data_IF_898850754500
#
_entry.id   IF_898850754500
#
_cell.length_a   1.000
_cell.length_b   1.000
_cell.length_c   1.000
_cell.angle_alpha   90.00
_cell.angle_beta   90.00
_cell.angle_gamma   90.00
#
_symmetry.space_group_name_H-M   'P 1'
#
loop_
_entity.id
_entity.type
_entity.pdbx_description
1 polymer ?
#
# COMPACT_ATOMS: atom_id res chain seq x y z
N UNK A 1 -25.12 59.28 -29.41
CA UNK A 1 -25.46 58.40 -28.27
C UNK A 1 -25.25 57.64 -27.68
N UNK A 2 -23.83 57.83 -26.97
CA UNK A 2 -23.14 56.57 -26.33
C UNK A 2 -23.63 56.64 -24.89
N UNK A 3 -24.04 55.50 -24.30
CA UNK A 3 -24.57 55.31 -23.19
C UNK A 3 -22.78 54.75 -22.19
N UNK A 4 -23.23 55.09 -21.19
CA UNK A 4 -21.89 54.73 -20.02
C UNK A 4 -22.07 53.39 -19.37
N UNK A 5 -21.51 52.77 -18.91
CA UNK A 5 -21.50 51.38 -18.35
C UNK A 5 -20.54 52.00 -16.99
N UNK A 6 -20.79 51.31 -15.72
CA UNK A 6 -20.53 51.82 -14.45
C UNK A 6 -19.44 50.97 -13.98
N UNK A 7 -18.22 51.16 -13.78
CA UNK A 7 -17.34 50.32 -13.27
C UNK A 7 -17.64 50.30 -11.56
N UNK A 8 -17.17 48.97 -11.63
CA UNK A 8 -16.86 48.04 -10.04
C UNK A 8 -15.52 48.21 -8.97
N UNK A 9 -15.66 48.99 -8.56
CA UNK A 9 -13.90 49.37 -6.96
C UNK A 9 -13.95 47.89 -6.42
N UNK A 10 -12.87 47.57 -7.27
CA UNK A 10 -12.37 46.78 -5.93
C UNK A 10 -11.89 47.30 -4.81
N UNK A 11 -12.70 47.60 -3.10
CA UNK A 11 -11.78 47.85 -2.20
C UNK A 11 -11.05 46.75 -1.52
N UNK A 12 -9.56 47.26 -1.52
CA UNK A 12 -8.62 46.29 -0.75
C UNK A 12 -8.49 46.80 0.41
N UNK A 13 -8.87 45.91 1.24
CA UNK A 13 -8.33 46.14 2.99
C UNK A 13 -7.51 45.76 3.31
N UNK A 14 -7.07 46.81 3.88
CA UNK A 14 -5.28 47.22 5.17
C UNK A 14 -5.10 45.71 6.05
N UNK A 15 -4.09 45.87 6.35
CA UNK A 15 -3.24 44.72 7.17
C UNK A 15 -2.65 45.98 7.88
N UNK A 16 -3.45 45.70 9.16
CA UNK A 16 -2.66 46.49 10.18
C UNK A 16 -1.79 45.34 11.46
N UNK A 17 -0.37 45.74 11.20
CA UNK A 17 0.27 45.04 12.33
C UNK A 17 0.23 45.53 13.79
N UNK A 18 -0.08 45.36 15.16
CA UNK A 18 -0.03 46.08 16.38
C UNK A 18 0.72 45.17 17.03
N UNK A 19 1.35 45.47 17.34
CA UNK A 19 3.11 44.98 18.05
C UNK A 19 3.11 45.86 19.83
N UNK A 20 2.72 45.21 20.76
CA UNK A 20 3.00 45.60 22.16
C UNK A 20 2.80 44.89 23.50
N UNK A 21 4.05 44.16 23.79
CA UNK A 21 4.27 43.85 25.17
C UNK A 21 3.52 43.73 26.24
N UNK A 22 3.65 42.64 26.92
CA UNK A 22 2.83 42.30 28.25
C UNK A 22 3.33 42.62 29.72
N UNK A 23 2.74 41.94 30.79
CA UNK A 23 2.78 41.70 32.08
C UNK A 23 1.63 42.03 32.99
N UNK A 24 1.74 40.82 33.45
CA UNK A 24 1.00 40.46 34.54
C UNK A 24 0.02 39.36 34.56
N UNK A 25 0.23 38.98 36.07
CA UNK A 25 -0.32 37.30 36.89
C UNK A 25 -1.79 37.21 36.68
N UNK A 26 -2.82 36.53 36.26
CA UNK A 26 -4.20 36.09 37.08
C UNK A 26 -3.83 35.05 36.48
N UNK A 27 -4.26 33.85 37.78
CA UNK A 27 -4.45 32.34 37.47
C UNK A 27 -6.17 32.53 37.36
N UNK A 28 -6.44 32.07 35.95
CA UNK A 28 -7.98 32.25 35.56
C UNK A 28 -8.29 30.38 35.71
N UNK A 29 -9.47 29.61 36.41
CA UNK A 29 -9.42 28.29 35.84
C UNK A 29 -10.08 27.99 34.68
N UNK A 30 -9.59 27.28 33.99
CA UNK A 30 -10.20 26.52 32.86
C UNK A 30 -10.41 26.51 31.92
N UNK A 31 -9.51 26.80 30.96
CA UNK A 31 -9.91 26.94 29.74
C UNK A 31 -10.01 25.74 29.08
N UNK A 32 -11.24 25.23 28.81
CA UNK A 32 -11.80 24.04 28.15
C UNK A 32 -11.04 24.17 26.91
N UNK A 33 -10.40 23.29 26.90
CA UNK A 33 -9.95 23.39 25.63
C UNK A 33 -11.23 23.10 24.46
N UNK A 34 -11.21 23.71 23.83
CA UNK A 34 -12.30 23.72 22.91
C UNK A 34 -11.80 22.34 21.59
N UNK A 35 -12.92 21.52 21.79
CA UNK A 35 -12.65 19.85 21.36
C UNK A 35 -12.85 20.32 20.17
N UNK A 36 -11.90 20.62 19.56
CA UNK A 36 -11.45 20.49 18.00
C UNK A 36 -11.96 19.53 17.28
N UNK A 37 -13.12 19.57 16.18
CA UNK A 37 -14.31 18.68 15.71
C UNK A 37 -13.31 17.85 14.70
N UNK A 38 -12.04 18.13 14.77
CA UNK A 38 -11.42 17.38 13.35
C UNK A 38 -11.09 15.33 13.66
N UNK A 39 -11.37 15.14 12.61
CA UNK A 39 -10.52 13.91 12.49
C UNK A 39 -9.70 13.34 13.57
N UNK A 40 -9.17 12.01 13.90
CA UNK A 40 -8.03 11.53 13.65
C UNK A 40 -7.42 10.52 13.29
N UNK A 41 -6.70 10.42 12.20
CA UNK A 41 -6.21 9.35 11.58
C UNK A 41 -4.78 8.52 12.03
N UNK A 42 -4.64 7.53 12.63
CA UNK A 42 -3.42 7.09 13.17
C UNK A 42 -3.27 6.09 12.07
N UNK A 43 -1.69 6.63 11.53
CA UNK A 43 -1.38 5.13 10.66
C UNK A 43 0.16 4.51 11.47
N UNK A 44 -0.03 3.16 11.27
CA UNK A 44 0.90 2.57 11.77
C UNK A 44 2.14 2.36 10.62
N UNK A 45 1.75 2.74 9.70
CA UNK A 45 3.18 2.76 8.74
C UNK A 45 3.24 3.65 8.51
N UNK A 46 4.99 3.68 8.58
CA UNK A 46 5.81 4.62 7.95
C UNK A 46 6.96 4.53 7.84
N UNK A 47 7.44 4.40 6.10
CA UNK A 47 7.01 5.15 5.24
C UNK A 47 5.19 4.85 5.03
N UNK A 48 4.19 5.49 4.09
CA UNK A 48 3.51 5.26 3.52
C UNK A 48 2.87 3.69 3.16
N UNK A 49 1.84 3.30 3.67
CA UNK A 49 1.42 1.78 3.26
C UNK A 49 1.80 1.42 1.98
N UNK A 50 2.42 0.50 1.22
CA UNK A 50 2.43 0.03 0.18
C UNK A 50 1.01 -0.50 -0.45
N UNK A 51 0.37 -0.09 -1.01
CA UNK A 51 -0.94 -1.19 -1.79
C UNK A 51 -0.60 -1.82 -2.77
N UNK A 52 -1.58 -3.14 -3.26
CA UNK A 52 -1.27 -3.08 -4.63
C UNK A 52 -2.17 -2.76 -5.51
N UNK A 53 -2.02 -2.78 -6.76
CA UNK A 53 -3.14 -1.52 -7.75
C UNK A 53 -4.35 -2.49 -8.10
N UNK A 54 -5.45 -1.91 -8.16
CA UNK A 54 -6.82 -2.83 -8.11
C UNK A 54 -7.00 -3.58 -7.16
N UNK A 55 -6.82 -3.77 -6.55
CA UNK A 55 -6.88 -4.25 -5.10
C UNK A 55 -7.69 -4.08 -4.02
N UNK A 56 -8.59 -4.12 -3.00
CA UNK A 56 -9.24 -3.77 -2.16
C UNK A 56 -8.29 -4.43 -0.98
N UNK A 57 -7.23 -3.44 -0.38
CA UNK A 57 -6.34 -3.54 0.57
C UNK A 57 -6.87 -2.77 1.89
N UNK A 58 -6.91 -3.56 2.95
CA UNK A 58 -7.20 -2.76 4.15
C UNK A 58 -6.18 -2.46 4.80
N UNK A 59 -6.04 -1.41 5.46
CA UNK A 59 -5.09 -0.54 5.85
C UNK A 59 -4.60 -0.30 6.97
N UNK A 60 -3.45 -0.07 7.54
CA UNK A 60 -3.20 -0.05 8.55
C UNK A 60 -3.28 1.18 9.15
N UNK A 61 -4.35 1.68 9.31
CA UNK A 61 -4.65 2.83 9.06
C UNK A 61 -6.18 3.06 9.85
N UNK A 62 -6.17 3.45 11.05
CA UNK A 62 -7.64 4.17 11.71
C UNK A 62 -7.78 5.31 11.68
N UNK A 63 -8.85 5.55 11.63
CA UNK A 63 -9.81 6.83 11.28
C UNK A 63 -10.68 7.49 12.91
N UNK A 64 -10.74 8.29 13.48
CA UNK A 64 -12.13 8.65 14.35
C UNK A 64 -12.38 9.49 14.63
N UNK A 65 -13.32 10.50 14.73
CA UNK A 65 -13.91 11.18 15.25
C UNK A 65 -14.32 11.57 16.64
N UNK A 66 -14.06 12.68 17.47
CA UNK A 66 -14.02 12.67 18.74
C UNK A 66 -15.49 13.25 19.32
N UNK A 67 -16.38 13.53 18.34
CA UNK A 67 -18.13 13.46 18.64
C UNK A 67 -18.20 12.04 17.69
N UNK A 68 -19.24 11.14 17.52
CA UNK A 68 -19.51 9.90 16.57
C UNK A 68 -20.38 10.58 15.75
N UNK A 69 -19.80 11.47 14.47
CA UNK A 69 -19.72 11.83 13.42
C UNK A 69 -19.64 10.89 12.42
N UNK A 70 -20.24 10.36 11.27
CA UNK A 70 -19.68 9.60 10.55
C UNK A 70 -18.91 10.06 9.82
N UNK A 71 -17.68 9.47 9.45
CA UNK A 71 -16.27 10.02 8.22
C UNK A 71 -17.30 9.50 7.08
N UNK A 72 -16.61 10.66 5.75
CA UNK A 72 -16.72 9.97 4.55
C UNK A 72 -15.18 10.52 4.17
N UNK A 73 -14.82 8.72 3.33
CA UNK A 73 -13.57 9.06 2.57
C UNK A 73 -13.34 9.26 1.21
N UNK A 74 -12.82 10.37 1.24
CA UNK A 74 -12.01 10.75 -0.18
C UNK A 74 -10.69 10.42 -0.36
N UNK A 75 -10.65 10.11 -1.60
CA UNK A 75 -9.30 9.42 -2.25
C UNK A 75 -8.88 10.59 -3.69
N UNK A 76 -7.93 10.88 -3.80
CA UNK A 76 -7.83 11.67 -5.63
C UNK A 76 -7.76 10.36 -6.72
N UNK A 77 -6.73 9.37 -6.43
CA UNK A 77 -6.94 8.47 -7.33
C UNK A 77 -7.03 6.91 -7.32
N UNK A 78 -8.68 6.67 -6.06
CA UNK A 78 -9.46 5.60 -6.24
C UNK A 78 -10.68 5.81 -4.93
N UNK A 79 -10.53 5.02 -4.63
CA UNK A 79 -11.92 4.32 -3.75
C UNK A 79 -11.98 4.12 -2.14
N UNK A 80 -11.93 4.99 -1.23
CA UNK A 80 -11.83 4.16 0.10
C UNK A 80 -13.29 4.51 1.09
N UNK A 81 -13.26 3.26 1.83
CA UNK A 81 -13.84 3.15 3.13
C UNK A 81 -13.73 3.33 4.15
N UNK A 82 -14.51 3.39 5.40
CA UNK A 82 -14.20 2.81 6.68
C UNK A 82 -15.16 2.35 7.28
N UNK A 83 -14.75 1.45 8.02
CA UNK A 83 -16.11 0.09 8.67
C UNK A 83 -16.83 1.06 10.31
N UNK A 84 -17.12 0.75 10.67
CA UNK A 84 -17.94 0.92 11.64
C UNK A 84 -16.99 1.08 13.30
N UNK A 85 -15.67 0.77 13.00
CA UNK A 85 -14.57 0.23 13.94
C UNK A 85 -13.36 1.21 13.26
N UNK A 86 -13.92 2.14 12.50
CA UNK A 86 -12.47 2.70 12.05
C UNK A 86 -11.55 3.03 11.13
N UNK A 87 -11.83 1.40 10.66
CA UNK A 87 -10.55 0.84 9.98
C UNK A 87 -11.06 1.37 8.71
N UNK A 88 -9.81 1.82 7.71
CA UNK A 88 -10.04 2.25 6.23
C UNK A 88 -9.65 1.27 5.45
N UNK A 89 -10.44 0.80 3.94
CA UNK A 89 -10.06 -0.17 2.99
C UNK A 89 -9.77 0.58 1.67
N UNK A 90 -9.17 0.45 1.26
CA UNK A 90 -8.70 1.18 -0.09
C UNK A 90 -8.26 0.18 -1.60
N UNK A 91 -9.11 1.33 -2.92
CA UNK A 91 -8.71 0.25 -3.84
C UNK A 91 -8.33 1.23 -5.30
N UNK A 92 -7.39 1.82 -5.15
CA UNK A 92 -6.83 2.33 -6.75
C UNK A 92 -8.02 2.26 -7.90
N UNK A 93 -7.87 3.73 -8.30
CA UNK A 93 -8.22 3.16 -9.84
C UNK A 93 -7.41 2.64 -10.87
N UNK A 94 -8.04 1.88 -12.05
CA UNK A 94 -6.82 1.53 -12.99
C UNK A 94 -5.80 2.54 -13.61
N UNK A 95 -4.45 1.49 -13.51
CA UNK A 95 -3.62 2.61 -13.80
C UNK A 95 -2.97 3.49 -13.22
N UNK A 96 -3.66 3.99 -12.14
CA UNK A 96 -2.62 4.55 -10.88
C UNK A 96 -1.90 3.57 -10.22
N UNK A 97 -0.30 3.98 -10.33
CA UNK A 97 0.86 3.95 -9.78
C UNK A 97 1.49 5.24 -9.29
N UNK A 98 1.60 5.13 -8.08
CA UNK A 98 2.64 6.36 -7.02
C UNK A 98 1.09 6.79 -5.73
N UNK A 99 1.76 7.89 -5.20
CA UNK A 99 1.45 7.82 -4.17
C UNK A 99 -0.10 8.66 -4.12
N UNK A 100 -1.03 8.25 -3.31
CA UNK A 100 -2.71 8.85 -3.21
C UNK A 100 -3.07 9.59 -1.87
N UNK A 101 -3.28 10.89 -1.74
CA UNK A 101 -3.98 11.49 -0.92
C UNK A 101 -4.88 10.92 -0.17
N UNK A 102 -5.29 10.28 0.81
CA UNK A 102 -6.78 10.30 1.51
C UNK A 102 -7.22 11.17 2.54
N UNK A 103 -8.59 11.63 2.56
CA UNK A 103 -9.15 12.20 3.46
C UNK A 103 -10.00 11.56 4.45
N UNK A 104 -9.94 11.38 5.47
CA UNK A 104 -11.08 11.93 6.76
C UNK A 104 -11.77 12.71 6.38
N UNK A 105 -12.77 13.06 6.15
CA UNK A 105 -13.84 14.42 6.28
C UNK A 105 -15.08 13.90 7.18
N UNK A 106 -15.41 14.65 8.10
CA UNK A 106 -16.32 14.54 9.15
C UNK A 106 -18.03 15.08 8.43
N UNK A 107 -18.67 14.26 8.64
CA UNK A 107 -19.90 14.69 8.21
C UNK A 107 -20.92 15.35 8.64
N UNK A 108 -21.61 16.83 8.54
CA UNK A 108 -22.62 17.14 9.50
C UNK A 108 -24.14 17.36 8.72
N UNK A 109 -25.17 16.87 9.45
CA UNK A 109 -26.31 16.86 8.70
C UNK A 109 -26.07 15.80 7.07
N UNK A 110 -25.42 14.70 7.00
CA UNK A 110 -24.84 14.21 5.84
C UNK A 110 -24.16 14.72 5.05
N UNK A 111 -23.57 16.27 5.17
CA UNK A 111 -23.13 16.98 4.18
C UNK A 111 -20.94 16.68 4.52
N UNK A 112 -20.48 16.62 3.83
CA UNK A 112 -18.79 17.05 4.15
C UNK A 112 -18.76 18.28 4.70
N UNK A 113 -17.95 18.47 5.41
CA UNK A 113 -17.78 19.57 6.56
C UNK A 113 -16.19 20.05 5.63
N UNK A 114 -15.86 21.29 6.56
CA UNK A 114 -14.31 21.29 6.06
C UNK A 114 -13.96 20.46 7.17
N UNK A 115 -13.54 20.21 8.30
CA UNK A 115 -13.12 19.20 9.17
C UNK A 115 -12.23 17.79 8.57
N UNK A 116 -11.11 17.77 8.29
CA UNK A 116 -10.13 16.47 7.20
C UNK A 116 -8.98 16.77 7.55
N UNK A 117 -8.77 15.11 8.05
CA UNK A 117 -6.96 14.82 8.05
C UNK A 117 -6.50 14.30 7.16
N UNK A 118 -5.55 14.36 6.62
CA UNK A 118 -5.02 13.74 5.19
C UNK A 118 -3.85 12.51 5.54
N UNK A 119 -3.91 11.37 5.19
CA UNK A 119 -3.08 10.59 5.20
C UNK A 119 -3.02 9.63 3.77
N UNK A 120 -1.57 9.30 3.90
CA UNK A 120 -0.82 8.87 2.10
C UNK A 120 -1.07 7.45 2.19
N UNK A 121 -1.30 6.88 1.03
CA UNK A 121 -0.55 5.58 0.07
C UNK A 121 0.14 5.09 -0.74
N UNK A 122 0.84 4.41 -0.86
CA UNK A 122 1.58 3.99 -1.71
C UNK A 122 1.21 2.84 -3.08
N UNK A 123 0.81 3.05 -3.88
CA UNK A 123 -0.09 2.47 -4.77
C UNK A 123 1.33 1.81 -5.69
N UNK A 124 1.54 0.68 -5.72
CA UNK A 124 2.81 -0.23 -6.81
C UNK A 124 1.68 -1.29 -7.58
N UNK A 125 2.49 -1.38 -8.75
CA UNK A 125 2.32 -2.14 -9.58
C UNK A 125 2.18 -3.87 -9.29
N UNK A 126 1.56 -5.25 -9.29
CA UNK A 126 1.61 -6.39 -9.45
C UNK A 126 3.08 -6.82 -9.23
N UNK A 127 3.56 -7.88 -8.47
CA UNK A 127 4.32 -8.56 -8.80
C UNK A 127 4.64 -9.12 -10.28
N UNK A 128 5.72 -9.15 -11.05
CA UNK A 128 6.21 -10.09 -12.34
C UNK A 128 7.38 -11.24 -11.73
N UNK A 129 6.56 -12.24 -11.93
CA UNK A 129 7.37 -13.75 -11.56
C UNK A 129 8.38 -14.10 -13.43
N UNK A 130 9.45 -14.09 -13.37
CA UNK A 130 9.87 -14.47 -14.38
C UNK A 130 10.55 -16.28 -14.69
N UNK A 131 10.56 -16.57 -15.72
CA UNK A 131 11.08 -18.12 -15.78
C UNK A 131 12.42 -18.52 -15.46
N UNK A 132 12.49 -19.15 -14.45
CA UNK A 132 14.72 -19.51 -14.45
C UNK A 132 14.46 -21.24 -15.26
N UNK A 133 15.86 -21.31 -15.34
CA UNK A 133 16.64 -22.07 -15.55
C UNK A 133 18.58 -22.47 -14.87
N UNK A 134 18.38 -23.50 -14.33
CA UNK A 134 19.33 -24.31 -13.42
C UNK A 134 19.88 -25.49 -14.31
N UNK A 135 21.49 -25.26 -14.03
CA UNK A 135 22.18 -26.72 -14.20
C UNK A 135 21.93 -27.39 -12.92
N UNK A 136 21.78 -28.90 -13.41
CA UNK A 136 22.35 -29.68 -12.07
C UNK A 136 22.76 -30.54 -12.26
N UNK A 137 23.92 -30.87 -11.32
CA UNK A 137 24.32 -31.88 -11.38
C UNK A 137 24.27 -33.78 -10.96
N UNK A 138 23.98 -34.64 -11.91
CA UNK A 138 24.04 -35.52 -11.86
C UNK A 138 24.28 -35.99 -10.44
N UNK A 139 22.99 -36.95 -9.51
CA UNK A 139 23.11 -37.55 -7.58
C UNK A 139 23.57 -36.92 -7.07
N UNK A 140 24.03 -35.90 -6.99
CA UNK A 140 24.41 -35.12 -6.60
C UNK A 140 23.00 -33.41 -5.55
N UNK A 141 22.87 -33.49 -4.46
CA UNK A 141 22.23 -32.40 -3.49
C UNK A 141 22.78 -30.85 -4.84
N UNK A 142 22.12 -30.12 -4.97
CA UNK A 142 22.26 -28.88 -5.73
C UNK A 142 21.43 -27.64 -4.74
N UNK A 143 22.46 -26.89 -4.74
CA UNK A 143 21.85 -25.65 -3.79
C UNK A 143 21.87 -24.01 -4.90
N UNK A 144 20.86 -23.91 -4.82
CA UNK A 144 20.64 -22.07 -6.17
C UNK A 144 21.60 -21.55 -5.65
N UNK A 145 22.74 -21.09 -6.62
CA UNK A 145 23.33 -19.80 -6.14
C UNK A 145 23.12 -18.68 -6.15
N UNK A 146 21.69 -18.15 -6.74
CA UNK A 146 20.98 -16.79 -7.31
C UNK A 146 19.51 -16.75 -6.77
N UNK A 147 18.78 -17.87 -6.66
CA UNK A 147 17.50 -18.58 -6.06
C UNK A 147 16.48 -17.85 -6.84
N UNK A 148 15.32 -18.01 -6.73
CA UNK A 148 14.32 -18.06 -7.90
C UNK A 148 13.79 -16.70 -8.00
N UNK A 149 14.45 -15.65 -7.01
CA UNK A 149 13.48 -14.00 -6.88
C UNK A 149 14.45 -13.19 -7.50
N UNK A 150 15.65 -13.96 -8.24
CA UNK A 150 16.81 -12.78 -8.62
C UNK A 150 16.22 -12.30 -9.92
N UNK A 151 15.15 -13.12 -10.86
CA UNK A 151 15.08 -11.94 -12.16
C UNK A 151 13.60 -11.61 -12.11
N UNK A 152 12.87 -11.76 -10.91
CA UNK A 152 11.78 -11.17 -10.54
C UNK A 152 11.63 -10.26 -10.42
N UNK A 153 10.05 -9.30 -10.36
CA UNK A 153 10.30 -7.93 -9.71
C UNK A 153 8.96 -7.88 -8.71
N UNK A 154 9.67 -7.71 -7.68
CA UNK A 154 9.04 -7.39 -6.24
C UNK A 154 8.70 -5.90 -6.20
N UNK A 155 7.34 -5.78 -6.06
CA UNK A 155 6.76 -4.22 -5.62
C UNK A 155 7.48 -3.82 -4.37
N UNK A 156 7.16 -4.58 -3.16
CA UNK A 156 6.94 -4.64 -1.69
C UNK A 156 7.66 -5.83 -1.00
N UNK A 157 7.76 -5.57 0.18
CA UNK A 157 8.21 -6.80 0.97
C UNK A 157 6.88 -7.11 1.41
N UNK A 158 7.18 -8.68 1.92
CA UNK A 158 5.83 -9.28 1.99
C UNK A 158 5.79 -10.01 1.26
N UNK A 159 6.01 -10.64 -0.18
CA UNK A 159 5.72 -11.25 -1.55
C UNK A 159 6.26 -12.55 -1.03
N UNK A 160 5.43 -13.47 -1.23
CA UNK A 160 6.60 -15.11 -1.34
C UNK A 160 5.94 -16.03 -2.09
N UNK A 161 7.01 -17.08 -2.08
CA UNK A 161 7.13 -17.89 -3.72
C UNK A 161 5.55 -19.42 -3.18
N UNK A 162 4.75 -19.07 -3.40
CA UNK A 162 3.81 -20.27 -3.83
C UNK A 162 4.13 -20.96 -4.73
N UNK A 163 4.65 -22.05 -4.18
CA UNK A 163 5.17 -23.39 -4.92
C UNK A 163 4.08 -24.15 -5.62
N UNK A 164 3.77 -24.52 -6.50
CA UNK A 164 2.84 -25.50 -7.20
C UNK A 164 2.60 -26.59 -6.61
N UNK A 165 1.36 -27.19 -6.55
CA UNK A 165 1.29 -28.58 -6.26
C UNK A 165 1.73 -29.88 -7.02
N UNK A 166 2.26 -29.73 -8.14
CA UNK A 166 3.08 -30.83 -8.61
C UNK A 166 4.09 -30.76 -8.28
N UNK A 167 4.96 -32.33 -7.59
CA UNK A 167 6.43 -31.77 -7.29
C UNK A 167 7.10 -32.18 -8.68
N UNK A 168 8.45 -32.08 -8.22
CA UNK A 168 9.38 -32.00 -9.94
C UNK A 168 9.10 -33.52 -9.51
N UNK A 169 9.30 -34.27 -11.20
CA UNK A 169 9.17 -35.50 -11.15
C UNK A 169 10.22 -36.18 -11.35
N UNK A 170 11.82 -35.85 -11.50
CA UNK A 170 13.20 -36.33 -11.07
C UNK A 170 14.08 -36.46 -10.10
N UNK A 171 13.44 -35.07 -8.91
CA UNK A 171 13.96 -35.21 -7.56
C UNK A 171 12.96 -34.57 -6.72
N UNK A 172 13.80 -33.95 -5.37
CA UNK A 172 13.16 -32.99 -4.59
C UNK A 172 13.25 -31.91 -4.26
N UNK A 173 12.24 -31.10 -4.36
CA UNK A 173 12.64 -29.39 -4.18
C UNK A 173 12.51 -29.14 -3.06
N UNK A 174 13.45 -27.78 -1.91
CA UNK A 174 13.08 -27.39 -1.20
C UNK A 174 13.23 -25.86 -1.14
N UNK A 175 11.70 -25.03 -0.96
CA UNK A 175 12.01 -23.66 -1.47
C UNK A 175 11.76 -22.60 -0.07
N UNK A 176 12.93 -21.95 -0.05
CA UNK A 176 12.73 -20.90 1.14
C UNK A 176 11.88 -20.04 0.80
N UNK A 177 10.21 -19.55 1.10
CA UNK A 177 9.63 -18.74 0.57
C UNK A 177 10.01 -17.59 0.33
N UNK A 178 10.74 -17.14 1.21
CA UNK A 178 10.98 -15.62 1.51
C UNK A 178 12.23 -15.24 0.83
N UNK A 179 13.25 -15.87 1.14
CA UNK A 179 14.55 -15.70 -0.08
C UNK A 179 14.35 -16.11 -1.20
N UNK A 180 13.41 -16.84 -1.74
CA UNK A 180 14.23 -17.89 -3.14
C UNK A 180 14.80 -19.11 -3.37
N UNK A 181 15.97 -19.22 -2.14
CA UNK A 181 16.81 -19.42 -2.28
C UNK A 181 16.62 -21.27 -2.55
N UNK A 182 16.50 -22.63 -3.03
CA UNK A 182 16.42 -23.40 -2.52
C UNK A 182 17.35 -24.51 -2.86
N UNK A 183 16.99 -25.77 -2.12
CA UNK A 183 17.67 -26.54 -2.66
C UNK A 183 17.44 -28.07 -3.87
N UNK A 184 17.57 -28.41 -4.43
CA UNK A 184 17.61 -29.68 -5.35
C UNK A 184 17.97 -30.85 -5.48
N UNK A 185 17.39 -32.31 -4.20
CA UNK A 185 17.78 -33.12 -5.18
C UNK A 185 17.53 -34.14 -6.07
N UNK A 186 18.47 -34.88 -6.78
CA UNK A 186 17.82 -35.72 -8.05
C UNK A 186 17.78 -36.77 -7.11
N UNK A 187 16.72 -37.78 -7.94
CA UNK A 187 16.68 -39.05 -7.12
C UNK A 187 17.68 -40.18 -7.83
N UNK A 188 18.49 -40.93 -7.74
CA UNK A 188 18.75 -42.00 -8.45
C UNK A 188 18.99 -42.26 -9.32
N UNK A 189 20.19 -41.80 -10.28
CA UNK A 189 20.01 -42.06 -12.03
C UNK A 189 19.23 -41.17 -12.82
N UNK A 190 18.59 -40.39 -12.03
CA UNK A 190 17.87 -38.95 -12.60
C UNK A 190 18.83 -38.47 -13.64
N UNK A 191 18.41 -38.05 -14.83
CA UNK A 191 18.70 -37.16 -15.86
C UNK A 191 17.87 -36.82 -16.57
N UNK A 192 18.47 -35.94 -17.59
CA UNK A 192 16.96 -34.57 -18.28
C UNK A 192 16.72 -33.28 -17.47
N UNK A 193 15.30 -33.17 -18.25
CA UNK A 193 14.99 -31.94 -17.87
C UNK A 193 13.98 -32.03 -16.96
N UNK A 194 13.91 -31.80 -15.21
CA UNK A 194 12.59 -31.51 -14.27
C UNK A 194 12.04 -30.03 -14.63
N UNK A 195 11.20 -30.34 -13.50
CA UNK A 195 9.78 -28.56 -13.94
C UNK A 195 9.18 -28.50 -12.75
N UNK A 196 9.27 -27.60 -11.74
CA UNK A 196 8.90 -26.72 -10.88
C UNK A 196 7.87 -25.71 -11.46
N UNK A 197 6.73 -25.29 -11.11
CA UNK A 197 6.43 -23.95 -11.05
C UNK A 197 6.04 -23.24 -9.79
N UNK A 198 6.28 -21.93 -9.51
CA UNK A 198 5.81 -21.19 -8.79
C UNK A 198 4.58 -19.99 -9.18
N UNK A 199 4.49 -19.17 -8.26
CA UNK A 199 3.96 -17.72 -8.17
C UNK A 199 4.00 -16.98 -6.77
N UNK A 200 4.44 -15.53 -7.09
CA UNK A 200 4.10 -14.77 -6.06
C UNK A 200 3.46 -14.63 -5.26
N UNK A 201 2.73 -14.52 -4.10
CA UNK A 201 1.35 -14.49 -3.26
C UNK A 201 2.17 -12.93 -2.48
N UNK A 202 1.43 -11.95 -2.48
CA UNK A 202 1.40 -10.54 -2.37
C UNK A 202 0.80 -10.40 -0.62
N UNK A 203 1.25 -9.28 0.24
CA UNK A 203 0.26 -8.95 1.77
C UNK A 203 -0.34 -8.49 1.99
N UNK A 204 -1.41 -8.71 0.46
CA UNK A 204 -2.73 -8.09 0.06
C UNK A 204 -3.51 -9.36 0.02
N UNK A 205 -4.72 -9.45 -0.06
CA UNK A 205 -5.47 -10.02 0.17
C UNK A 205 -5.84 -10.32 -1.63
N UNK A 206 -5.37 -11.46 -2.93
CA UNK A 206 -5.56 -11.86 -4.29
C UNK A 206 -4.52 -11.00 -4.91
N UNK A 207 -3.66 -10.75 -3.82
CA UNK A 207 -2.08 -10.18 -4.43
C UNK A 207 -1.29 -11.50 -5.18
N UNK A 208 -1.63 -11.61 -6.31
CA UNK A 208 -0.72 -12.68 -7.23
C UNK A 208 -0.17 -12.01 -8.76
N UNK A 209 1.22 -12.78 -8.32
CA UNK A 209 1.71 -12.48 -9.04
C UNK A 209 1.26 -13.75 -11.09
N UNK A 210 1.92 -13.74 -12.23
CA UNK A 210 1.73 -14.17 -12.93
C UNK A 210 2.40 -15.85 -12.30
N UNK A 211 2.19 -17.03 -13.08
CA UNK A 211 2.58 -18.10 -12.78
C UNK A 211 3.53 -18.61 -13.57
N UNK A 212 4.98 -19.15 -13.27
CA UNK A 212 5.80 -19.31 -13.91
C UNK A 212 6.73 -20.61 -14.12
N UNK A 213 7.66 -20.95 -14.32
CA UNK A 213 7.89 -22.76 -14.69
C UNK A 213 9.83 -22.40 -14.36
N UNK A 214 10.25 -23.29 -13.41
CA UNK A 214 11.50 -23.67 -12.93
C UNK A 214 11.90 -24.54 -13.83
N UNK A 215 12.92 -24.68 -14.77
CA UNK A 215 13.63 -25.63 -15.39
C UNK A 215 14.90 -26.15 -15.00
N UNK A 216 14.84 -27.46 -14.62
CA UNK A 216 16.19 -27.72 -13.93
C UNK A 216 16.75 -29.37 -14.80
N UNK A 217 18.14 -28.50 -15.44
CA UNK A 217 18.49 -29.71 -16.19
C UNK A 217 19.31 -30.42 -15.89
N UNK A 218 18.85 -31.68 -15.65
CA UNK A 218 20.02 -32.87 -14.44
C UNK A 218 20.81 -33.44 -15.24
N UNK A 219 22.00 -33.53 -15.31
CA UNK A 219 23.24 -33.90 -16.23
C UNK A 219 24.54 -33.80 -15.60
#
# INVERSE_FOLDING_TARGET
>A
MRAARPGWRVLAVPVAALLLVGVGLGAAPGRASALLPWPTCETTADPPQKVVSLLTTRLSTWCTSMIPRPLLMVAEHGDAIIDDHGRVSYRSNPEFLGVDTIWAVVTIGGRPSMYRTGFEVEVVAPAVARADAYAVPAGARFESPVGLLANDEVPTEGWLIQQGTTPPALGTIEIDTVTGSFVYTPRPGAAGVDTIRYRLTGPDDGAYSNAVTVTLEVG
#
